data_IF_175031737320
#
_entry.id   IF_175031737320
#
_cell.length_a   1.000
_cell.length_b   1.000
_cell.length_c   1.000
_cell.angle_alpha   90.00
_cell.angle_beta   90.00
_cell.angle_gamma   90.00
#
_symmetry.space_group_name_H-M   'P 1'
#
loop_
_entity.id
_entity.type
_entity.pdbx_description
1 polymer ?
#
# COMPACT_ATOMS: atom_id res chain seq x y z
N UNK A 1 -31.06 2.56 7.80
CA UNK A 1 -30.15 3.24 7.58
C UNK A 1 -28.75 3.10 7.12
N UNK A 2 -28.08 2.27 7.95
CA UNK A 2 -27.08 1.48 8.08
C UNK A 2 -26.60 0.45 6.45
N UNK A 3 -27.60 0.02 6.70
CA UNK A 3 -27.41 -0.94 5.56
C UNK A 3 -27.07 -0.81 4.14
N UNK A 4 -26.72 0.53 3.92
CA UNK A 4 -26.68 0.77 2.90
C UNK A 4 -25.10 1.13 2.71
N UNK A 5 -24.51 1.80 3.73
CA UNK A 5 -23.25 1.85 4.09
C UNK A 5 -22.58 0.61 3.86
N UNK A 6 -22.99 -0.44 4.06
CA UNK A 6 -22.03 -1.76 3.49
C UNK A 6 -22.66 -2.23 2.58
N UNK A 7 -23.32 -1.60 1.26
CA UNK A 7 -23.23 -2.44 0.57
C UNK A 7 -21.48 -2.42 -0.05
N UNK A 8 -21.06 -3.67 -0.38
CA UNK A 8 -19.91 -3.76 -0.99
C UNK A 8 -20.59 -3.22 -2.52
N UNK A 9 -20.08 -2.20 -3.11
CA UNK A 9 -19.92 -1.85 -4.60
C UNK A 9 -19.04 -2.67 -5.03
N UNK A 10 -19.37 -3.08 -6.43
CA UNK A 10 -18.38 -4.54 -7.45
C UNK A 10 -17.55 -3.59 -7.86
N UNK A 11 -17.36 -2.50 -7.66
CA UNK A 11 -16.41 -1.15 -8.16
C UNK A 11 -15.80 -0.49 -6.65
N UNK A 12 -14.48 -0.39 -6.66
CA UNK A 12 -13.67 0.77 -5.59
C UNK A 12 -14.06 1.76 -5.42
N UNK A 13 -14.47 2.40 -4.42
CA UNK A 13 -14.62 3.54 -3.89
C UNK A 13 -13.78 5.16 -4.47
N UNK A 14 -12.27 3.97 -4.80
CA UNK A 14 -11.24 5.66 -4.96
C UNK A 14 -11.66 5.57 -6.69
N UNK A 15 -11.57 4.39 -7.66
CA UNK A 15 -12.20 4.45 -8.45
C UNK A 15 -13.05 5.51 -9.20
N UNK A 16 -14.87 4.99 -8.26
CA UNK A 16 -15.47 5.84 -8.40
C UNK A 16 -15.34 7.45 -8.22
N UNK A 17 -14.52 7.60 -6.77
CA UNK A 17 -14.04 9.21 -6.89
C UNK A 17 -13.44 10.15 -7.70
N UNK A 18 -12.22 9.13 -8.18
CA UNK A 18 -11.44 10.14 -9.27
C UNK A 18 -12.88 10.26 -10.47
N UNK A 19 -13.45 9.31 -11.04
CA UNK A 19 -14.05 9.42 -11.74
C UNK A 19 -15.38 10.22 -12.12
N UNK A 20 -15.80 10.56 -11.06
CA UNK A 20 -16.71 11.07 -10.82
C UNK A 20 -16.91 12.87 -10.09
N UNK A 21 -15.33 13.00 -9.35
CA UNK A 21 -15.02 14.03 -8.47
C UNK A 21 -13.26 14.68 -8.79
N UNK A 22 -12.77 14.39 -10.09
CA UNK A 22 -11.22 14.21 -9.85
C UNK A 22 -10.95 15.36 -9.14
N UNK A 23 -11.51 16.60 -8.68
CA UNK A 23 -10.43 17.60 -7.92
C UNK A 23 -10.86 17.60 -5.95
N UNK A 24 -11.49 16.46 -6.00
CA UNK A 24 -11.98 16.01 -4.52
C UNK A 24 -10.83 15.29 -4.55
N UNK A 25 -10.67 13.74 -5.58
CA UNK A 25 -9.92 13.13 -5.52
C UNK A 25 -8.20 13.11 -5.26
N UNK A 26 -7.83 14.49 -6.32
CA UNK A 26 -6.44 15.22 -5.73
C UNK A 26 -6.22 15.74 -4.69
N UNK A 27 -7.14 16.12 -3.56
CA UNK A 27 -6.73 16.68 -2.83
C UNK A 27 -6.57 15.32 -1.82
N UNK A 28 -7.40 14.61 -1.85
CA UNK A 28 -7.87 13.32 -0.83
C UNK A 28 -6.13 12.91 -0.68
N UNK A 29 -5.72 12.64 -2.06
CA UNK A 29 -4.06 11.91 -2.33
C UNK A 29 -3.10 12.50 -1.72
N UNK A 30 -2.92 14.07 -1.77
CA UNK A 30 -2.30 15.07 -1.74
C UNK A 30 -2.23 14.90 -0.06
N UNK A 31 -3.32 14.48 0.64
CA UNK A 31 -3.05 14.55 2.42
C UNK A 31 -2.97 12.73 2.72
N UNK A 32 -3.61 11.98 1.94
CA UNK A 32 -3.63 10.68 2.57
C UNK A 32 -1.63 10.13 2.18
N UNK A 33 -1.52 10.85 1.00
CA UNK A 33 0.10 10.89 0.55
C UNK A 33 0.89 11.39 2.04
N UNK A 34 0.36 12.62 2.14
CA UNK A 34 1.36 12.95 3.33
C UNK A 34 1.36 12.31 4.63
N UNK A 35 0.22 12.15 5.29
CA UNK A 35 -0.29 11.16 6.20
C UNK A 35 0.27 9.76 6.32
N UNK A 36 0.26 9.28 5.22
CA UNK A 36 0.98 7.07 5.00
C UNK A 36 2.04 7.26 4.54
N UNK A 37 2.65 7.99 4.53
CA UNK A 37 4.18 8.43 4.01
C UNK A 37 4.50 8.60 5.47
N UNK A 38 4.95 8.99 6.18
CA UNK A 38 4.96 8.77 7.85
C UNK A 38 4.93 7.61 8.32
N UNK A 39 3.98 6.77 8.34
CA UNK A 39 3.80 5.28 8.89
C UNK A 39 4.48 4.24 8.05
N UNK A 40 4.69 4.53 6.22
CA UNK A 40 5.43 3.80 5.95
C UNK A 40 6.85 3.88 6.03
N UNK A 41 7.46 5.50 6.37
CA UNK A 41 8.85 5.63 6.43
C UNK A 41 8.94 5.50 7.72
N UNK A 42 8.88 5.10 8.71
CA UNK A 42 9.24 4.43 10.22
C UNK A 42 8.99 3.55 10.02
N UNK A 43 8.51 2.57 9.39
CA UNK A 43 8.31 1.06 9.51
C UNK A 43 9.69 0.57 8.70
N UNK A 44 10.48 1.26 7.53
CA UNK A 44 11.13 1.27 6.83
C UNK A 44 12.71 1.10 7.80
N UNK A 45 12.53 2.57 8.32
CA UNK A 45 13.93 2.62 9.27
C UNK A 45 13.61 1.96 10.41
N UNK A 46 12.61 1.39 10.80
CA UNK A 46 12.30 0.32 11.82
C UNK A 46 13.29 -0.68 11.50
N UNK A 47 12.73 -1.69 10.38
CA UNK A 47 13.35 -2.54 9.50
C UNK A 47 15.14 -2.46 9.11
N UNK A 48 15.27 -1.63 8.96
CA UNK A 48 16.64 -1.01 8.86
C UNK A 48 17.45 -1.31 10.44
N UNK A 49 17.10 -0.53 11.34
CA UNK A 49 17.36 -0.85 12.55
C UNK A 49 17.59 -2.11 13.18
N UNK A 50 16.92 -2.90 12.93
CA UNK A 50 16.22 -4.25 13.03
C UNK A 50 16.84 -5.12 11.97
N UNK A 51 17.52 -5.23 11.07
CA UNK A 51 18.71 -5.63 10.00
C UNK A 51 17.43 -6.42 9.02
N UNK A 52 16.29 -6.02 9.46
CA UNK A 52 15.52 -6.76 8.17
C UNK A 52 15.54 -6.09 6.79
N UNK A 53 15.40 -5.12 7.00
CA UNK A 53 15.64 -3.98 5.35
C UNK A 53 17.15 -3.61 5.32
N UNK A 54 17.69 -3.39 3.87
CA UNK A 54 18.92 -3.06 3.74
C UNK A 54 19.38 -1.71 4.10
N UNK A 55 20.27 -1.14 4.41
CA UNK A 55 20.90 -0.14 5.33
C UNK A 55 21.11 1.08 4.23
N UNK A 56 21.59 0.62 2.85
CA UNK A 56 21.60 1.45 1.52
C UNK A 56 20.92 1.84 0.83
N UNK A 57 19.34 1.71 1.70
CA UNK A 57 18.13 2.03 0.65
C UNK A 57 17.68 3.74 0.91
N UNK A 58 17.88 4.05 0.00
CA UNK A 58 17.19 5.80 -0.04
C UNK A 58 15.59 5.54 0.45
N UNK A 59 15.47 5.83 1.55
CA UNK A 59 14.24 5.56 1.73
C UNK A 59 13.01 6.42 1.25
N UNK A 60 12.94 7.52 0.96
CA UNK A 60 12.07 8.60 0.02
C UNK A 60 11.45 8.46 -0.95
N UNK A 61 13.05 7.18 -1.77
CA UNK A 61 12.31 7.34 -2.88
C UNK A 61 11.58 5.69 -3.23
N UNK A 62 11.68 4.96 -1.62
CA UNK A 62 11.02 3.61 -1.33
C UNK A 62 9.82 3.97 -1.61
N UNK A 63 9.82 4.59 -0.10
CA UNK A 63 8.01 5.79 0.36
C UNK A 63 7.72 5.36 -1.50
N UNK A 64 8.16 6.96 -1.75
CA UNK A 64 7.19 7.19 -3.19
C UNK A 64 6.94 6.48 -4.22
N UNK A 65 8.66 5.09 -4.59
CA UNK A 65 7.43 4.26 -5.33
C UNK A 65 6.35 3.24 -4.50
N UNK A 66 6.37 2.99 -3.18
CA UNK A 66 5.24 2.10 -3.27
C UNK A 66 3.66 2.94 -3.36
N UNK A 67 3.84 3.91 -2.74
CA UNK A 67 2.69 4.49 -3.27
C UNK A 67 2.29 5.12 -4.57
N UNK A 68 3.30 5.18 -5.35
CA UNK A 68 3.19 5.47 -6.77
C UNK A 68 2.30 4.40 -7.33
N UNK A 69 2.85 2.81 -6.73
CA UNK A 69 2.13 1.74 -7.19
C UNK A 69 0.86 1.32 -6.55
N UNK A 70 0.11 1.66 -5.25
CA UNK A 70 -0.64 1.79 -4.84
C UNK A 70 -1.68 2.50 -5.73
N UNK A 71 -0.97 3.69 -5.68
CA UNK A 71 -2.04 5.01 -6.25
C UNK A 71 -2.43 4.26 -7.71
N UNK A 72 -1.51 3.58 -8.37
CA UNK A 72 -1.73 3.11 -9.41
C UNK A 72 -2.91 1.93 -9.53
N UNK A 73 -2.55 0.96 -8.84
CA UNK A 73 -4.06 -0.29 -8.95
C UNK A 73 -5.78 0.87 -8.45
N UNK A 74 -5.42 1.48 -7.03
CA UNK A 74 -6.49 1.97 -6.82
C UNK A 74 -7.24 3.14 -7.94
N UNK A 75 -6.32 3.72 -8.78
CA UNK A 75 -7.25 4.65 -9.63
C UNK A 75 -7.58 3.79 -11.12
N UNK A 76 -6.92 2.22 -11.54
CA UNK A 76 -7.00 2.03 -12.54
C UNK A 76 -7.73 0.61 -12.48
N UNK A 77 -7.56 -0.08 -11.26
CA UNK A 77 -8.58 -1.15 -11.01
C UNK A 77 -9.97 -1.26 -10.89
N UNK A 78 -10.90 -1.54 -11.16
CA UNK A 78 -12.04 -1.27 -10.98
C UNK A 78 -13.16 -2.21 -9.84
N UNK A 79 -12.34 -3.48 -9.71
CA UNK A 79 -12.69 -4.48 -8.89
C UNK A 79 -12.22 -3.89 -7.75
N UNK A 80 -13.08 -4.41 -6.38
CA UNK A 80 -12.34 -3.94 -5.45
C UNK A 80 -11.48 -5.29 -4.48
N UNK A 81 -12.31 -6.33 -5.02
CA UNK A 81 -11.25 -7.02 -5.11
C UNK A 81 -10.05 -7.52 -5.65
N UNK A 82 -10.04 -7.31 -6.85
CA UNK A 82 -8.69 -7.73 -7.56
C UNK A 82 -7.72 -6.43 -7.07
N UNK A 83 -8.48 -5.17 -6.67
CA UNK A 83 -7.36 -4.13 -5.90
C UNK A 83 -6.55 -4.51 -4.96
N UNK A 84 -7.63 -5.24 -3.77
CA UNK A 84 -7.13 -5.73 -2.90
C UNK A 84 -5.89 -6.88 -3.00
N UNK A 85 -6.48 -7.29 -4.20
CA UNK A 85 -5.28 -8.63 -4.20
C UNK A 85 -3.81 -7.99 -4.95
N UNK A 86 -4.16 -7.09 -5.81
CA UNK A 86 -2.75 -6.30 -6.43
C UNK A 86 -2.20 -5.36 -5.41
N UNK A 87 -2.84 -5.25 -4.27
CA UNK A 87 -2.10 -4.49 -3.38
C UNK A 87 -1.35 -5.34 -2.57
N UNK A 88 -1.73 -6.23 -2.03
CA UNK A 88 -1.23 -7.64 -1.60
C UNK A 88 0.22 -8.06 -2.27
N UNK A 89 -0.32 -8.21 -3.84
CA UNK A 89 0.79 -8.20 -4.30
C UNK A 89 2.48 -7.13 -4.50
N UNK A 90 1.23 -6.01 -4.60
CA UNK A 90 2.73 -4.78 -4.32
C UNK A 90 3.20 -4.43 -2.95
N UNK A 91 2.88 -4.93 -2.04
CA UNK A 91 3.11 -4.95 -0.92
C UNK A 91 4.01 -5.85 -0.33
N UNK A 92 3.77 -7.38 -1.16
CA UNK A 92 5.12 -8.30 -1.04
C UNK A 92 5.82 -8.24 -1.56
N UNK A 93 5.50 -7.42 -3.15
CA UNK A 93 6.91 -7.24 -3.92
C UNK A 93 7.95 -6.12 -3.55
N UNK A 94 7.27 -5.13 -2.95
CA UNK A 94 8.22 -3.82 -2.54
C UNK A 94 8.69 -4.47 -1.28
N UNK A 95 8.17 -5.37 -0.46
CA UNK A 95 8.90 -5.59 0.90
C UNK A 95 10.36 -6.78 0.56
N UNK A 96 10.12 -7.41 -0.39
CA UNK A 96 10.99 -8.19 -1.41
C UNK A 96 12.31 -7.45 -1.72
N UNK A 97 11.54 -6.17 -2.48
CA UNK A 97 13.06 -5.39 -2.91
C UNK A 97 13.56 -4.93 -2.28
N UNK A 98 13.11 -4.94 -0.07
CA UNK A 98 13.66 -3.85 0.61
C UNK A 98 14.24 -5.04 1.00
N UNK A 99 14.19 -5.91 1.31
CA UNK A 99 14.57 -6.94 2.55
C UNK A 99 15.70 -7.60 2.25
N UNK A 100 16.67 -7.72 3.44
CA UNK A 100 17.67 -8.52 3.68
C UNK A 100 17.41 -9.98 3.25
N UNK A 101 18.57 -10.79 3.59
CA UNK A 101 18.09 -12.25 3.50
C UNK A 101 17.48 -12.52 4.84
N UNK A 102 17.90 -12.31 5.96
CA UNK A 102 16.94 -12.14 7.31
C UNK A 102 15.79 -11.57 7.17
N UNK A 103 15.32 -10.61 6.86
CA UNK A 103 13.74 -9.91 6.33
C UNK A 103 13.19 -10.86 5.59
N UNK A 104 14.15 -11.54 4.31
CA UNK A 104 12.92 -12.55 3.37
C UNK A 104 12.46 -13.63 4.35
N UNK A 105 13.51 -14.09 5.28
CA UNK A 105 13.19 -14.92 6.27
C UNK A 105 11.59 -15.05 7.07
N UNK A 106 11.76 -13.49 7.48
CA UNK A 106 10.66 -13.12 8.21
C UNK A 106 9.56 -13.39 7.65
N UNK A 107 10.01 -12.71 6.39
CA UNK A 107 8.36 -12.01 5.27
C UNK A 107 7.47 -13.09 5.18
N UNK A 108 8.47 -14.33 4.53
CA UNK A 108 8.10 -15.93 4.47
C UNK A 108 7.27 -16.65 5.53
N UNK A 109 8.00 -16.31 7.17
CA UNK A 109 6.74 -16.48 7.88
C UNK A 109 5.59 -15.84 8.29
N UNK A 110 4.98 -15.02 7.86
CA UNK A 110 4.28 -14.24 8.20
C UNK A 110 3.03 -14.56 6.80
N UNK A 111 3.76 -14.64 5.37
CA UNK A 111 2.87 -15.31 4.45
C UNK A 111 2.76 -16.57 4.88
N UNK A 112 3.29 -17.53 5.36
CA UNK A 112 2.66 -18.80 5.70
C UNK A 112 1.58 -19.22 6.72
N UNK A 113 1.37 -17.59 7.74
CA UNK A 113 0.52 -17.30 9.00
C UNK A 113 0.09 -15.86 8.64
N UNK A 114 -1.21 -15.76 8.13
CA UNK A 114 -1.78 -14.31 8.16
C UNK A 114 -2.31 -14.53 9.19
N UNK A 115 -2.18 -13.41 9.62
CA UNK A 115 -2.47 -12.49 10.49
C UNK A 115 -4.37 -11.64 10.18
N UNK A 116 -5.42 -12.87 10.14
CA UNK A 116 -6.67 -12.04 9.80
C UNK A 116 -7.29 -11.46 10.76
#
# INVERSE_FOLDING_TARGET
>A
MFKEMFKSSETSPVYQLKKHYPEIYEKMICIEINECKTTFKQNIEKGIQTKLYRKDLNVENYVRFYYTLIFNINENTISEKEAFDLEQDALEYHTRAMATPKGILELEKQLRNPII
#
